data_IF_018858532865
#
_entry.id   IF_018858532865
#
_cell.length_a   1.000
_cell.length_b   1.000
_cell.length_c   1.000
_cell.angle_alpha   90.00
_cell.angle_beta   90.00
_cell.angle_gamma   90.00
#
_symmetry.space_group_name_H-M   'P 1'
#
loop_
_entity.id
_entity.type
_entity.pdbx_description
1 polymer ?
#
# COMPACT_ATOMS: atom_id res chain seq x y z
N UNK A 1 11.23 -1.05 -11.46
CA UNK A 1 12.28 0.47 -12.07
C UNK A 1 12.03 -0.17 -13.66
N UNK A 2 11.75 -1.23 -14.13
CA UNK A 2 11.48 -1.73 -15.70
C UNK A 2 10.15 -1.39 -15.82
N UNK A 3 9.30 -1.35 -15.47
CA UNK A 3 8.13 -0.68 -15.76
C UNK A 3 8.16 1.03 -16.26
N UNK A 4 9.00 1.48 -14.81
CA UNK A 4 9.34 2.62 -15.48
C UNK A 4 9.10 3.38 -17.10
N UNK A 5 10.61 2.80 -17.33
CA UNK A 5 11.01 2.61 -18.82
C UNK A 5 9.87 1.94 -19.99
N UNK A 6 9.75 1.02 -19.52
CA UNK A 6 8.40 0.14 -20.42
C UNK A 6 7.05 0.83 -20.96
N UNK A 7 6.60 1.42 -20.09
CA UNK A 7 5.46 2.35 -20.40
C UNK A 7 5.51 3.85 -20.23
N UNK A 8 4.33 4.20 -21.83
CA UNK A 8 4.32 5.59 -22.12
C UNK A 8 3.32 6.20 -21.38
N UNK A 9 3.27 7.16 -20.95
CA UNK A 9 2.07 7.49 -20.47
C UNK A 9 2.22 8.49 -18.97
N UNK A 10 2.11 10.09 -18.33
CA UNK A 10 2.56 10.55 -17.68
C UNK A 10 1.53 10.03 -16.05
N UNK A 11 0.35 9.70 -16.47
CA UNK A 11 -0.27 8.99 -15.03
C UNK A 11 0.42 7.96 -14.85
N UNK A 12 0.30 6.94 -15.77
CA UNK A 12 1.13 5.71 -15.27
C UNK A 12 2.34 5.64 -14.83
N UNK A 13 3.46 6.93 -15.32
CA UNK A 13 4.97 6.99 -14.74
C UNK A 13 4.61 7.42 -13.31
N UNK A 14 3.44 8.53 -13.09
CA UNK A 14 3.20 8.89 -11.96
C UNK A 14 2.74 8.06 -10.65
N UNK A 15 2.24 7.38 -10.83
CA UNK A 15 1.29 5.94 -9.92
C UNK A 15 2.72 5.11 -9.85
N UNK A 16 3.78 4.96 -11.00
CA UNK A 16 4.73 4.41 -10.68
C UNK A 16 5.60 5.02 -9.58
N UNK A 17 5.91 6.08 -9.65
CA UNK A 17 7.12 7.19 -8.68
C UNK A 17 6.59 6.81 -7.65
N UNK A 18 5.20 7.19 -7.53
CA UNK A 18 4.70 7.28 -6.30
C UNK A 18 4.24 6.10 -5.46
N UNK A 19 4.23 4.88 -5.92
CA UNK A 19 4.53 3.54 -5.42
C UNK A 19 5.93 2.95 -4.90
N UNK A 20 6.92 3.83 -6.05
CA UNK A 20 8.35 3.57 -5.62
C UNK A 20 9.10 4.21 -4.38
N UNK A 21 8.53 5.74 -4.84
CA UNK A 21 8.80 6.56 -3.49
C UNK A 21 8.13 6.11 -1.58
N UNK A 22 7.06 5.62 -1.76
CA UNK A 22 6.52 4.96 -0.85
C UNK A 22 7.06 3.86 -0.53
N UNK A 23 7.36 2.63 -1.35
CA UNK A 23 8.20 1.88 -1.10
C UNK A 23 9.32 2.41 -0.07
N UNK A 24 10.10 3.10 -0.66
CA UNK A 24 11.55 3.43 -0.04
C UNK A 24 11.23 3.92 0.66
N UNK A 25 10.27 5.09 1.12
CA UNK A 25 10.07 5.53 2.33
C UNK A 25 9.99 4.83 3.80
N UNK A 26 8.70 3.76 3.18
CA UNK A 26 8.45 2.40 3.94
C UNK A 26 9.40 1.74 4.36
N UNK A 27 10.20 1.06 4.20
CA UNK A 27 11.52 0.56 4.04
C UNK A 27 12.27 1.26 4.93
N UNK A 28 12.78 2.50 4.62
CA UNK A 28 13.35 3.65 5.80
C UNK A 28 12.88 3.83 6.66
N UNK A 29 11.60 4.19 6.76
CA UNK A 29 10.69 4.03 8.07
C UNK A 29 11.01 2.50 9.15
N UNK A 30 10.59 1.36 8.20
CA UNK A 30 10.95 0.10 8.92
C UNK A 30 12.25 0.23 9.93
N UNK A 31 13.68 0.71 8.87
CA UNK A 31 14.70 0.47 9.69
C UNK A 31 14.67 1.63 10.74
N UNK A 32 14.36 2.70 10.80
CA UNK A 32 13.94 3.73 11.57
C UNK A 32 13.57 3.08 12.70
N UNK A 33 12.93 1.80 13.18
CA UNK A 33 12.59 1.36 14.35
C UNK A 33 13.86 0.31 14.94
N UNK A 34 14.45 0.15 14.19
CA UNK A 34 15.44 -0.87 14.83
C UNK A 34 16.73 0.04 15.77
N UNK A 35 17.14 -0.35 17.19
CA UNK A 35 17.27 0.00 18.46
C UNK A 35 18.06 1.18 17.99
N UNK A 36 19.38 1.11 17.55
CA UNK A 36 20.27 1.60 17.31
C UNK A 36 20.10 3.04 16.37
N UNK A 37 18.96 2.69 15.64
CA UNK A 37 19.05 4.03 14.49
C UNK A 37 17.69 4.75 15.62
N UNK A 38 16.60 4.24 15.95
CA UNK A 38 15.88 5.19 16.90
C UNK A 38 16.23 5.79 18.41
N UNK A 39 17.40 5.36 18.63
CA UNK A 39 17.99 5.81 19.93
C UNK A 39 18.47 7.24 19.27
N UNK A 40 19.10 7.41 17.72
CA UNK A 40 19.66 8.39 17.39
C UNK A 40 18.66 9.68 17.07
N UNK A 41 17.32 8.70 16.12
CA UNK A 41 16.74 9.80 15.56
C UNK A 41 14.95 8.67 15.31
N UNK A 42 14.30 9.00 16.39
CA UNK A 42 13.30 8.40 16.23
C UNK A 42 12.09 9.06 15.00
N UNK A 43 12.64 10.00 14.84
CA UNK A 43 11.59 10.85 13.58
C UNK A 43 11.47 9.88 12.37
N UNK A 44 12.96 9.13 11.66
CA UNK A 44 13.17 8.11 10.74
C UNK A 44 11.98 7.57 10.93
N UNK A 45 11.74 6.55 11.85
CA UNK A 45 10.54 5.33 12.07
C UNK A 45 9.27 6.15 11.12
N UNK A 46 8.87 7.21 12.36
CA UNK A 46 7.42 7.75 12.51
C UNK A 46 7.40 8.63 10.98
N UNK A 47 8.21 8.99 10.59
CA UNK A 47 8.02 9.80 9.59
C UNK A 47 8.18 9.26 8.34
N UNK A 48 8.78 8.10 7.83
CA UNK A 48 9.03 7.19 7.03
C UNK A 48 7.92 6.69 6.75
N UNK A 49 7.79 5.89 8.10
CA UNK A 49 6.65 5.05 7.79
C UNK A 49 5.06 5.83 8.00
N UNK A 50 4.87 6.33 8.13
CA UNK A 50 3.93 7.09 7.80
C UNK A 50 3.92 7.80 6.45
N UNK A 51 4.85 8.57 5.94
CA UNK A 51 4.55 9.11 4.47
C UNK A 51 4.32 7.69 3.40
N UNK A 52 5.60 6.82 3.91
CA UNK A 52 5.36 5.80 2.79
C UNK A 52 4.82 4.79 2.74
N UNK A 53 3.89 4.62 3.75
CA UNK A 53 2.21 4.36 4.08
C UNK A 53 0.96 4.96 3.18
N UNK A 54 1.26 6.19 2.90
CA UNK A 54 0.21 7.13 2.91
C UNK A 54 0.83 7.23 0.91
N UNK A 55 2.03 7.06 0.60
CA UNK A 55 2.09 6.86 -1.07
C UNK A 55 2.22 5.73 -1.55
N UNK A 56 1.93 4.73 -1.16
CA UNK A 56 1.74 3.55 -1.62
C UNK A 56 0.11 3.62 -1.50
N UNK A 57 -0.60 3.86 -0.46
CA UNK A 57 -1.81 3.89 -0.19
C UNK A 57 -2.74 4.43 -1.44
N UNK A 58 -2.43 5.83 -1.50
CA UNK A 58 -2.86 6.79 -2.36
C UNK A 58 -2.47 6.24 -4.07
N UNK A 59 -1.07 5.60 -4.25
CA UNK A 59 -1.10 5.59 -5.32
C UNK A 59 -1.72 4.29 -5.73
N UNK A 60 -1.57 2.93 -4.85
CA UNK A 60 -2.54 1.68 -5.12
C UNK A 60 -4.44 2.06 -5.46
N UNK A 61 -5.04 2.68 -4.74
CA UNK A 61 -6.13 2.84 -4.87
C UNK A 61 -6.15 4.06 -6.32
N UNK A 62 -5.36 4.91 -7.06
CA UNK A 62 -5.24 5.32 -7.95
C UNK A 62 -5.36 4.37 -9.29
N UNK A 63 -4.36 3.44 -8.91
CA UNK A 63 -4.38 2.57 -9.77
C UNK A 63 -5.50 1.57 -10.04
N UNK A 64 -6.08 0.95 -8.80
CA UNK A 64 -7.19 0.33 -8.70
C UNK A 64 -8.46 0.99 -9.57
N UNK A 65 -8.59 2.58 -9.39
CA UNK A 65 -9.50 3.28 -9.82
C UNK A 65 -8.91 3.31 -11.57
N UNK A 66 -7.97 3.35 -11.99
CA UNK A 66 -7.74 2.88 -13.07
C UNK A 66 -8.15 1.86 -13.97
N UNK A 67 -7.85 0.63 -13.18
CA UNK A 67 -7.98 -0.85 -13.80
C UNK A 67 -9.76 -0.90 -13.89
N UNK A 68 -10.24 0.29 -12.79
CA UNK A 68 -11.82 -0.43 -12.99
C UNK A 68 -12.13 0.98 -14.14
N UNK A 69 -11.75 1.48 -14.19
CA UNK A 69 -12.29 2.70 -15.73
C UNK A 69 -11.92 1.92 -16.73
N UNK A 70 -11.44 0.94 -16.95
CA UNK A 70 -10.69 0.82 -18.03
C UNK A 70 -9.33 1.44 -18.70
N UNK A 71 -8.10 1.57 -19.08
CA UNK A 71 -7.57 2.40 -19.59
C UNK A 71 -7.76 3.47 -20.82
N UNK A 72 -8.88 3.42 -21.47
CA UNK A 72 -9.52 4.49 -22.21
C UNK A 72 -10.78 4.33 -22.07
N UNK A 73 -11.32 4.56 -21.03
CA UNK A 73 -12.98 4.77 -20.55
C UNK A 73 -12.93 5.97 -20.06
N UNK A 74 -14.03 6.98 -20.08
CA UNK A 74 -14.76 7.61 -19.10
C UNK A 74 -15.26 6.96 -17.67
N UNK A 75 -14.57 7.15 -17.00
CA UNK A 75 -15.26 6.91 -15.35
C UNK A 75 -14.97 5.49 -14.65
N UNK A 76 -15.35 5.37 -13.48
CA UNK A 76 -14.98 3.28 -13.17
C UNK A 76 -16.34 3.18 -13.12
N UNK A 77 -15.85 1.38 -13.41
CA UNK A 77 -17.37 0.76 -13.91
C UNK A 77 -16.72 -0.56 -13.03
N UNK A 78 -17.78 -0.86 -12.35
CA UNK A 78 -17.55 -2.30 -11.54
C UNK A 78 -17.80 -3.47 -12.41
N UNK A 79 -18.39 -3.44 -13.73
CA UNK A 79 -18.25 -3.98 -14.39
C UNK A 79 -17.30 -4.66 -15.13
N UNK A 80 -15.95 -3.94 -15.11
CA UNK A 80 -14.75 -3.91 -15.84
C UNK A 80 -14.20 -5.05 -14.99
N UNK A 81 -14.65 -5.17 -13.55
CA UNK A 81 -13.93 -6.66 -12.76
C UNK A 81 -14.31 -7.95 -13.51
N UNK A 82 -15.48 -7.65 -13.97
CA UNK A 82 -15.99 -9.30 -14.89
C UNK A 82 -15.12 -10.11 -15.13
N UNK A 83 -13.85 -9.02 -16.17
CA UNK A 83 -12.99 -9.66 -16.70
C UNK A 83 -11.22 -10.66 -15.14
N UNK A 84 -11.63 -11.40 -15.64
CA UNK A 84 -10.33 -12.42 -14.52
C UNK A 84 -8.90 -11.78 -14.17
N UNK A 85 -8.13 -11.06 -15.22
CA UNK A 85 -7.22 -9.65 -15.53
C UNK A 85 -7.57 -8.83 -14.84
N UNK A 86 -8.42 -8.19 -14.95
CA UNK A 86 -9.02 -6.34 -14.14
C UNK A 86 -9.06 -7.26 -12.86
N UNK A 87 -10.06 -8.43 -12.59
CA UNK A 87 -10.43 -8.26 -10.91
C UNK A 87 -9.15 -8.71 -10.16
N UNK A 88 -8.24 -9.50 -10.75
CA UNK A 88 -7.10 -10.13 -10.41
C UNK A 88 -5.83 -9.00 -9.92
N UNK A 89 -5.83 -7.95 -10.95
CA UNK A 89 -5.01 -6.86 -10.97
C UNK A 89 -5.71 -6.02 -10.14
N UNK A 90 -7.26 -5.66 -10.15
CA UNK A 90 -7.53 -4.71 -8.99
C UNK A 90 -7.27 -5.33 -7.48
N UNK A 91 -7.19 -6.52 -7.66
CA UNK A 91 -6.88 -7.54 -6.06
C UNK A 91 -5.85 -7.01 -5.61
N UNK A 92 -4.48 -7.09 -6.51
CA UNK A 92 -3.45 -6.94 -6.30
C UNK A 92 -3.08 -5.14 -5.05
N UNK A 93 -3.80 -4.48 -6.17
CA UNK A 93 -3.79 -3.04 -6.05
C UNK A 93 -4.59 -2.84 -5.17
N UNK A 94 -5.64 -2.87 -5.15
CA UNK A 94 -6.75 -2.55 -3.98
C UNK A 94 -6.31 -3.22 -2.20
N UNK A 95 -5.68 -4.40 -2.13
CA UNK A 95 -5.30 -5.15 -1.21
C UNK A 95 -4.17 -4.34 -0.45
N UNK A 96 -3.33 -4.16 -1.59
CA UNK A 96 -2.15 -3.47 -1.10
C UNK A 96 -2.61 -2.16 -0.55
N UNK A 97 -3.52 -1.37 -1.37
CA UNK A 97 -3.70 -0.01 -1.26
C UNK A 97 -4.44 0.64 0.50
N UNK A 98 -5.12 -1.04 0.77
CA UNK A 98 -6.18 -0.85 2.07
C UNK A 98 -4.83 -1.61 3.05
N UNK A 99 -3.80 -2.42 2.82
CA UNK A 99 -3.23 -2.88 3.52
C UNK A 99 -2.13 -1.63 4.37
N UNK A 100 -1.82 -0.40 3.13
CA UNK A 100 -1.61 0.70 3.70
C UNK A 100 -2.00 1.86 4.55
N UNK A 101 -2.89 1.73 3.84
CA UNK A 101 -4.05 2.45 4.74
C UNK A 101 -4.17 2.10 6.35
N UNK A 102 -4.27 0.50 6.84
CA UNK A 102 -4.02 0.27 7.95
C UNK A 102 -2.97 0.38 8.68
N UNK A 103 -1.43 0.48 7.89
CA UNK A 103 -0.38 0.92 8.74
C UNK A 103 -0.43 2.19 8.75
N UNK A 104 -0.69 3.25 7.46
CA UNK A 104 -1.00 4.28 7.70
C UNK A 104 -1.99 5.38 9.56
N UNK A 105 -3.32 4.82 9.39
CA UNK A 105 -3.62 4.99 10.28
C UNK A 105 -3.58 4.38 11.51
N UNK A 106 -2.88 2.93 11.64
CA UNK A 106 -2.24 2.62 12.72
C UNK A 106 -1.08 3.24 13.35
N UNK A 107 -0.19 3.74 12.86
CA UNK A 107 1.02 4.97 13.18
C UNK A 107 0.90 5.87 13.48
N UNK A 108 -0.63 6.44 12.79
CA UNK A 108 -0.77 7.82 13.48
C UNK A 108 -1.63 7.59 14.88
N UNK A 109 -2.24 7.02 15.21
CA UNK A 109 -2.87 6.31 16.27
C UNK A 109 -2.08 5.99 17.20
N UNK A 110 -0.81 5.33 17.10
CA UNK A 110 0.61 5.03 18.31
C UNK A 110 0.97 5.91 18.62
N UNK A 111 1.40 6.84 17.47
CA UNK A 111 2.50 8.16 17.48
C UNK A 111 1.30 9.31 18.73
N UNK A 112 0.12 9.17 18.33
CA UNK A 112 -0.75 10.20 18.86
C UNK A 112 -1.86 9.42 20.29
N UNK A 113 -1.79 8.62 20.38
CA UNK A 113 -2.79 8.00 21.37
C UNK A 113 -2.10 7.24 23.08
N UNK A 114 -2.52 7.64 23.86
CA UNK A 114 -2.25 6.99 25.01
C UNK A 114 -1.57 5.55 24.96
N UNK A 115 -0.45 5.02 24.87
CA UNK A 115 -0.07 3.62 24.55
C UNK A 115 -0.66 2.92 26.04
N UNK A 116 -0.69 3.36 27.23
CA UNK A 116 -0.99 2.69 28.79
C UNK A 116 -2.10 3.26 29.19
N UNK A 117 -2.59 2.52 30.14
CA UNK A 117 -4.25 2.70 30.88
C UNK A 117 -5.36 2.51 30.45
N UNK A 118 -6.49 2.84 30.90
CA UNK A 118 -7.63 2.63 30.42
C UNK A 118 -8.40 2.68 29.05
N UNK A 119 -7.25 4.12 28.93
CA UNK A 119 -7.76 5.12 27.51
C UNK A 119 -6.72 4.32 26.57
N UNK A 120 -6.15 3.28 26.93
CA UNK A 120 -5.15 2.81 25.98
C UNK A 120 -5.28 2.50 24.64
N UNK A 121 -5.16 3.01 23.39
CA UNK A 121 -5.22 2.69 22.08
C UNK A 121 -4.14 1.46 21.34
N UNK A 122 -3.47 1.03 21.84
CA UNK A 122 -2.07 0.12 21.63
C UNK A 122 -3.27 -1.41 21.35
N UNK A 123 -4.03 -1.76 21.97
CA UNK A 123 -4.54 -2.91 21.56
C UNK A 123 -4.90 -2.60 20.03
N UNK A 124 -6.09 -1.42 20.01
CA UNK A 124 -6.77 -1.40 18.58
C UNK A 124 -5.94 -0.89 17.59
N UNK A 125 -4.31 0.20 17.50
CA UNK A 125 -3.62 -0.17 16.73
C UNK A 125 -2.62 -1.70 16.08
N UNK A 126 -2.69 -2.21 17.34
CA UNK A 126 -2.35 -3.47 16.85
C UNK A 126 -3.21 -4.33 15.72
N UNK A 127 -4.75 -4.66 16.20
CA UNK A 127 -5.47 -5.04 15.35
C UNK A 127 -5.60 -4.13 13.93
N UNK A 128 -5.75 -3.39 13.72
CA UNK A 128 -5.43 -2.32 12.24
C UNK A 128 -4.17 -3.18 11.77
N UNK A 129 -3.31 -2.97 12.21
CA UNK A 129 -1.87 -3.79 11.81
C UNK A 129 -1.82 -5.21 11.28
N UNK A 130 -2.63 -6.11 12.14
CA UNK A 130 -2.45 -7.35 12.14
C UNK A 130 -3.82 -7.60 10.70
N UNK A 131 -4.77 -6.72 10.55
CA UNK A 131 -5.79 -6.76 9.43
C UNK A 131 -4.65 -5.76 8.14
N UNK A 132 -4.52 -5.03 8.41
CA UNK A 132 -2.93 -4.51 7.52
C UNK A 132 -2.30 -5.75 6.65
N UNK A 133 -1.51 -6.20 7.49
CA UNK A 133 -0.99 -7.35 7.06
C UNK A 133 -1.63 -8.48 6.44
N UNK A 134 -2.89 -8.85 6.90
CA UNK A 134 -3.74 -9.46 5.84
C UNK A 134 -4.23 -8.97 4.79
N UNK A 135 -4.14 -8.02 4.62
CA UNK A 135 -4.39 -7.68 3.52
C UNK A 135 -3.33 -7.27 2.45
N UNK A 136 -2.40 -6.90 2.74
CA UNK A 136 -0.68 -6.95 2.20
C UNK A 136 -0.94 -9.01 1.60
N UNK A 137 -1.05 -9.31 2.21
CA UNK A 137 -0.76 -10.85 2.46
C UNK A 137 -1.89 -11.16 0.86
N UNK A 138 -3.24 -11.31 1.19
CA UNK A 138 -3.80 -11.04 0.00
C UNK A 138 -3.61 -10.39 -1.44
N UNK A 139 -3.08 -9.20 -1.52
CA UNK A 139 -2.43 -9.07 -2.32
C UNK A 139 -1.77 -9.93 -2.91
N UNK A 140 -0.34 -10.75 -2.17
CA UNK A 140 0.26 -11.16 -2.70
C UNK A 140 0.06 -12.60 -3.28
N UNK A 141 -1.45 -13.04 -3.13
CA UNK A 141 -2.11 -13.99 -3.03
C UNK A 141 -2.65 -13.97 -4.43
N UNK A 142 -3.38 -12.70 -5.07
CA UNK A 142 -3.65 -11.98 -5.92
C UNK A 142 -2.47 -12.27 -7.11
N UNK A 143 -1.47 -11.63 -6.96
CA UNK A 143 -0.32 -11.52 -7.39
C UNK A 143 0.21 -13.04 -7.75
N UNK A 144 0.17 -13.81 -6.94
CA UNK A 144 0.79 -15.45 -6.72
C UNK A 144 0.03 -16.06 -8.09
N UNK A 145 -1.54 -15.87 -7.86
CA UNK A 145 -1.95 -16.73 -8.73
C UNK A 145 -2.75 -15.92 -10.18
N UNK A 146 -1.95 -14.72 -10.47
CA UNK A 146 -2.35 -14.31 -11.94
C UNK A 146 -0.68 -14.67 -12.70
N UNK A 147 0.35 -15.02 -12.10
CA UNK A 147 1.35 -15.66 -12.81
C UNK A 147 1.73 -17.51 -12.58
N UNK A 148 0.66 -17.87 -11.79
CA UNK A 148 0.40 -19.47 -11.56
C UNK A 148 -0.91 -20.06 -12.60
N UNK A 149 -1.46 -19.39 -12.41
CA UNK A 149 -2.98 -19.82 -13.32
C UNK A 149 -3.01 -19.15 -14.46
N UNK A 150 -2.70 -17.56 -14.86
CA UNK A 150 -3.05 -17.01 -15.92
C UNK A 150 -2.35 -16.74 -16.87
N UNK A 151 -0.83 -17.03 -16.87
CA UNK A 151 0.34 -16.40 -16.73
C UNK A 151 0.51 -15.28 -17.31
N UNK A 152 0.10 -14.75 -17.16
CA UNK A 152 0.38 -12.72 -17.16
C UNK A 152 1.76 -12.43 -16.60
N UNK A 153 2.77 -12.29 -17.58
CA UNK A 153 3.99 -11.57 -17.00
C UNK A 153 3.76 -9.84 -17.30
#
# INVERSE_FOLDING_TARGET
MQEFFTFDGSVLRTNIAMSATGSTLYVVGSVGYLPAVLAVNPLIGIYGFVLGSAFIAWSQLWKTYRIGGGELQEGFHLKTFAAADAFTAAGVELSAGIGALCFFFGTLLYDNGPLEGPGSVLATVLWIWVVGSAWFTTGGLFLAARHAFMRVV
#
